data_IF_872541041008
#
_entry.id   IF_872541041008
#
_cell.length_a   1.000
_cell.length_b   1.000
_cell.length_c   1.000
_cell.angle_alpha   90.00
_cell.angle_beta   90.00
_cell.angle_gamma   90.00
#
_symmetry.space_group_name_H-M   'P 1'
#
loop_
_entity.id
_entity.type
_entity.pdbx_description
1 polymer ?
#
# COMPACT_ATOMS: atom_id res chain seq x y z
N UNK A 1 10.30 -0.59 -19.97
CA UNK A 1 11.29 -1.05 -20.96
C UNK A 1 13.02 -0.43 -19.91
N UNK A 2 12.95 0.60 -19.13
CA UNK A 2 14.22 1.16 -18.67
C UNK A 2 14.65 0.42 -17.65
N UNK A 3 13.84 -0.42 -16.95
CA UNK A 3 14.50 -1.30 -15.73
C UNK A 3 14.33 -3.12 -16.29
N UNK A 4 14.18 -3.13 -17.36
CA UNK A 4 15.26 -4.65 -18.11
C UNK A 4 16.36 -4.46 -18.53
N UNK A 5 16.62 -2.91 -19.07
CA UNK A 5 18.14 -2.74 -20.00
C UNK A 5 19.15 -2.30 -18.61
N UNK A 6 18.71 -1.59 -17.82
CA UNK A 6 19.81 -1.76 -16.47
C UNK A 6 19.85 -2.99 -15.33
N UNK A 7 18.85 -4.14 -15.73
CA UNK A 7 19.39 -5.30 -15.02
C UNK A 7 20.21 -6.26 -16.04
N UNK A 8 19.86 -6.03 -17.50
CA UNK A 8 20.38 -6.71 -18.56
C UNK A 8 22.02 -6.12 -18.37
N UNK A 9 22.41 -4.99 -18.03
CA UNK A 9 23.69 -4.37 -17.54
C UNK A 9 24.77 -5.04 -16.40
N UNK A 10 23.53 -5.28 -15.44
CA UNK A 10 23.97 -5.61 -14.17
C UNK A 10 24.47 -7.01 -14.59
N UNK A 11 23.57 -8.30 -14.49
CA UNK A 11 23.64 -9.19 -15.47
C UNK A 11 25.48 -9.60 -16.06
N UNK A 12 25.33 -8.44 -16.81
CA UNK A 12 26.76 -8.29 -17.90
C UNK A 12 27.87 -8.35 -17.06
N UNK A 13 27.14 -7.15 -16.33
CA UNK A 13 29.08 -6.76 -15.54
C UNK A 13 29.18 -8.04 -14.30
N UNK A 14 28.38 -8.64 -13.89
CA UNK A 14 29.39 -9.92 -12.73
C UNK A 14 29.49 -11.01 -13.56
N UNK A 15 29.08 -11.03 -14.72
CA UNK A 15 29.95 -12.30 -15.75
C UNK A 15 30.98 -11.67 -15.96
N UNK A 16 31.41 -10.14 -16.23
CA UNK A 16 32.86 -10.17 -16.89
C UNK A 16 33.35 -9.54 -15.79
N UNK A 17 33.03 -9.82 -14.32
CA UNK A 17 33.81 -9.45 -13.46
C UNK A 17 34.38 -11.00 -12.85
N UNK A 18 33.56 -11.92 -13.13
CA UNK A 18 33.76 -13.03 -12.89
C UNK A 18 34.79 -13.85 -13.41
N UNK A 19 34.52 -13.11 -14.92
CA UNK A 19 35.39 -13.91 -16.16
C UNK A 19 36.96 -13.40 -15.93
N UNK A 20 36.59 -11.81 -15.71
CA UNK A 20 38.29 -11.26 -14.79
C UNK A 20 39.13 -12.24 -14.41
N UNK A 21 37.99 -12.09 -13.45
CA UNK A 21 38.78 -13.30 -11.82
C UNK A 21 39.39 -14.28 -11.95
N UNK A 22 38.66 -15.46 -13.40
CA UNK A 22 38.83 -16.09 -13.59
C UNK A 22 40.18 -16.60 -14.37
N UNK A 23 40.29 -15.89 -15.75
CA UNK A 23 41.39 -14.78 -16.62
C UNK A 23 42.25 -14.62 -15.26
N UNK A 24 42.28 -13.92 -14.63
CA UNK A 24 43.41 -13.50 -13.35
C UNK A 24 44.22 -14.51 -12.51
N UNK A 25 43.41 -15.92 -12.43
CA UNK A 25 43.39 -16.54 -11.41
C UNK A 25 44.15 -18.05 -12.22
N UNK A 26 44.68 -17.90 -13.56
CA UNK A 26 45.06 -18.65 -14.21
C UNK A 26 46.06 -19.75 -13.67
N UNK A 27 46.93 -19.25 -12.94
CA UNK A 27 48.78 -19.40 -12.77
C UNK A 27 48.34 -20.61 -11.21
N UNK A 28 49.09 -21.30 -11.49
CA UNK A 28 49.25 -22.80 -10.35
C UNK A 28 49.81 -22.07 -8.95
N UNK A 29 50.70 -21.02 -8.75
CA UNK A 29 50.65 -20.46 -7.87
C UNK A 29 49.62 -20.22 -6.96
N UNK A 30 48.66 -19.47 -7.73
CA UNK A 30 47.49 -19.15 -7.05
C UNK A 30 46.32 -19.64 -6.91
N UNK A 31 47.06 -21.23 -6.36
CA UNK A 31 45.49 -22.24 -6.78
C UNK A 31 44.51 -21.93 -5.15
N UNK A 32 45.52 -21.82 -3.90
CA UNK A 32 44.89 -21.26 -2.53
C UNK A 32 43.91 -20.46 -2.48
N UNK A 33 44.32 -18.95 -3.76
CA UNK A 33 43.55 -17.68 -4.02
C UNK A 33 41.96 -18.42 -4.65
N UNK A 34 42.22 -19.25 -5.71
CA UNK A 34 41.44 -19.75 -6.66
C UNK A 34 40.06 -20.57 -6.14
N UNK A 35 40.82 -21.30 -4.38
CA UNK A 35 39.67 -22.03 -3.55
C UNK A 35 38.92 -20.99 -2.87
N UNK A 36 39.90 -20.38 -2.33
CA UNK A 36 38.83 -19.12 -0.83
C UNK A 36 37.70 -18.53 -1.91
N UNK A 37 37.99 -17.77 -3.19
CA UNK A 37 37.21 -17.23 -4.03
C UNK A 37 35.79 -18.63 -4.05
N UNK A 38 35.89 -19.06 -4.93
CA UNK A 38 34.74 -20.53 -5.17
C UNK A 38 34.00 -20.68 -3.73
N UNK A 39 34.76 -20.89 -2.83
CA UNK A 39 34.31 -21.30 -1.35
C UNK A 39 33.60 -20.04 -0.66
N UNK A 40 33.95 -18.62 -0.96
CA UNK A 40 33.35 -16.92 -0.57
C UNK A 40 31.93 -17.36 -1.84
N UNK A 41 32.07 -17.60 -3.03
CA UNK A 41 30.82 -17.06 -3.72
C UNK A 41 30.26 -18.39 -3.23
N UNK A 42 30.03 -19.78 -3.36
CA UNK A 42 29.62 -20.51 -2.67
C UNK A 42 28.63 -20.43 -1.60
N UNK A 43 29.30 -20.36 -0.25
CA UNK A 43 28.95 -20.02 0.82
C UNK A 43 28.19 -18.28 1.12
N UNK A 44 28.56 -17.29 0.52
CA UNK A 44 28.18 -16.13 0.46
C UNK A 44 27.45 -15.22 -0.37
N UNK A 45 28.27 -15.62 -1.15
CA UNK A 45 27.69 -14.44 -2.80
C UNK A 45 26.30 -15.47 -2.82
N UNK A 46 26.13 -16.44 -3.37
CA UNK A 46 25.35 -17.13 -4.23
C UNK A 46 24.09 -17.10 -3.51
N UNK A 47 24.27 -17.50 -2.12
CA UNK A 47 23.01 -18.07 -1.59
C UNK A 47 22.54 -16.18 -0.83
N UNK A 48 22.60 -15.34 -0.94
CA UNK A 48 22.33 -14.01 -0.82
C UNK A 48 21.87 -13.05 -2.23
N UNK A 49 22.49 -13.74 -3.30
CA UNK A 49 21.84 -13.16 -4.47
C UNK A 49 21.13 -14.20 -5.28
N UNK A 50 20.96 -15.29 -4.21
CA UNK A 50 20.03 -16.51 -5.08
C UNK A 50 19.43 -17.25 -4.26
N UNK A 51 18.40 -16.78 -3.57
CA UNK A 51 17.56 -17.32 -2.61
C UNK A 51 16.84 -18.62 -3.55
N UNK A 52 16.36 -20.07 -2.65
CA UNK A 52 15.71 -21.27 -3.30
C UNK A 52 15.66 -21.61 -4.87
N UNK A 53 17.55 -21.28 -5.50
CA UNK A 53 17.89 -22.49 -6.25
C UNK A 53 19.18 -23.71 -5.86
N UNK A 54 18.48 -24.36 -6.33
CA UNK A 54 19.62 -25.47 -5.99
C UNK A 54 20.79 -25.29 -6.57
N UNK A 55 21.50 -25.38 -5.48
CA UNK A 55 22.67 -24.50 -5.80
C UNK A 55 23.83 -26.17 -6.74
N UNK A 56 24.08 -25.92 -8.08
CA UNK A 56 24.77 -27.48 -8.61
C UNK A 56 26.36 -27.26 -7.68
N UNK A 57 26.86 -28.43 -7.79
CA UNK A 57 28.20 -29.22 -7.43
C UNK A 57 29.22 -27.88 -7.83
N UNK A 58 29.52 -26.91 -7.68
CA UNK A 58 30.64 -26.22 -7.88
C UNK A 58 31.87 -26.34 -7.24
N UNK A 59 32.76 -26.84 -7.55
CA UNK A 59 33.89 -26.66 -6.97
C UNK A 59 35.31 -26.56 -7.99
N UNK A 60 35.34 -25.59 -9.40
CA UNK A 60 36.18 -25.23 -9.91
C UNK A 60 35.41 -23.78 -10.53
N UNK A 61 36.33 -22.55 -10.43
CA UNK A 61 36.32 -21.64 -10.73
C UNK A 61 35.05 -21.46 -11.89
N UNK A 62 35.93 -22.55 -13.14
CA UNK A 62 35.20 -22.42 -14.08
C UNK A 62 34.20 -22.80 -14.15
N UNK A 63 33.58 -23.65 -13.40
CA UNK A 63 32.14 -24.29 -13.01
C UNK A 63 31.03 -22.99 -13.23
N UNK A 64 31.90 -22.22 -12.09
CA UNK A 64 31.28 -21.31 -11.65
C UNK A 64 30.85 -20.01 -13.04
N UNK A 65 31.58 -19.72 -14.18
CA UNK A 65 32.09 -18.95 -15.28
C UNK A 65 31.11 -19.75 -16.27
N UNK A 66 30.68 -20.78 -16.54
CA UNK A 66 30.08 -21.21 -17.46
C UNK A 66 28.30 -21.52 -16.70
N UNK A 67 28.31 -21.83 -15.22
CA UNK A 67 26.66 -21.79 -14.97
C UNK A 67 26.30 -20.47 -14.96
N UNK A 68 26.70 -18.86 -14.74
CA UNK A 68 27.08 -17.65 -14.29
C UNK A 68 26.12 -17.38 -16.34
N UNK A 69 26.99 -17.80 -17.06
CA UNK A 69 26.76 -17.59 -18.35
C UNK A 69 25.10 -18.35 -18.72
N UNK A 70 24.59 -19.12 -18.47
CA UNK A 70 23.50 -19.75 -18.75
C UNK A 70 22.53 -19.53 -17.63
N UNK A 71 22.58 -19.34 -16.20
CA UNK A 71 21.86 -19.06 -15.61
C UNK A 71 21.38 -17.61 -14.68
N UNK A 72 22.23 -16.86 -14.86
CA UNK A 72 22.18 -15.57 -14.73
C UNK A 72 20.87 -15.80 -14.92
N UNK A 73 20.43 -15.27 -16.07
CA UNK A 73 19.05 -14.37 -16.97
C UNK A 73 17.67 -15.28 -16.20
N UNK A 74 18.27 -16.27 -15.85
CA UNK A 74 16.56 -17.20 -14.95
C UNK A 74 16.22 -16.84 -13.79
N UNK A 75 17.32 -16.40 -13.09
CA UNK A 75 17.79 -15.69 -11.32
C UNK A 75 16.95 -14.54 -11.74
N UNK A 76 17.29 -13.31 -12.25
CA UNK A 76 16.91 -12.59 -12.49
C UNK A 76 15.25 -12.20 -12.81
N UNK A 77 14.93 -12.92 -13.85
CA UNK A 77 13.28 -13.26 -14.10
C UNK A 77 12.69 -13.75 -12.69
N UNK A 78 13.44 -14.66 -12.41
CA UNK A 78 12.43 -15.38 -10.78
C UNK A 78 12.65 -14.38 -9.58
N UNK A 79 13.83 -14.16 -9.38
CA UNK A 79 13.63 -12.50 -8.46
C UNK A 79 12.50 -11.51 -8.61
N UNK A 80 12.72 -11.24 -10.09
CA UNK A 80 11.64 -10.24 -10.31
C UNK A 80 10.06 -10.44 -10.04
N UNK A 81 10.32 -11.73 -11.09
CA UNK A 81 8.37 -12.43 -10.63
C UNK A 81 7.59 -12.30 -8.96
N UNK A 82 9.19 -12.94 -8.04
CA UNK A 82 8.87 -12.65 -6.72
C UNK A 82 8.50 -11.28 -6.15
N UNK A 83 9.75 -10.04 -6.84
CA UNK A 83 9.06 -8.88 -6.30
C UNK A 83 8.23 -8.39 -6.48
N UNK A 84 7.46 -8.58 -7.67
CA UNK A 84 5.99 -8.02 -8.32
C UNK A 84 5.27 -8.42 -7.64
N UNK A 85 5.21 -10.19 -7.63
CA UNK A 85 3.88 -10.60 -6.61
C UNK A 85 4.05 -9.88 -5.32
N UNK A 86 5.12 -9.67 -4.76
CA UNK A 86 5.17 -9.36 -3.20
C UNK A 86 4.75 -7.61 -3.41
N UNK A 87 4.86 -6.76 -3.93
CA UNK A 87 4.75 -5.24 -4.27
C UNK A 87 3.34 -5.69 -4.66
N UNK A 88 2.80 -6.31 -5.72
CA UNK A 88 1.47 -5.90 -5.91
C UNK A 88 0.07 -6.84 -4.48
N UNK A 89 1.08 -7.57 -3.50
CA UNK A 89 0.14 -8.12 -2.88
C UNK A 89 0.23 -7.39 -1.87
N UNK A 90 1.30 -6.77 -1.57
CA UNK A 90 1.47 -5.56 -0.66
C UNK A 90 0.80 -4.81 -1.29
N UNK A 91 0.93 -4.10 -1.81
CA UNK A 91 0.12 -2.72 -2.31
C UNK A 91 -1.26 -3.00 -2.30
N UNK A 92 -2.30 -4.22 -2.95
CA UNK A 92 -3.30 -4.46 -2.78
C UNK A 92 -3.85 -4.72 -0.81
N UNK A 93 -2.94 -4.90 -0.47
CA UNK A 93 -3.41 -4.88 1.23
C UNK A 93 -3.48 -3.96 1.93
N UNK A 94 -2.59 -3.24 1.58
CA UNK A 94 -2.73 -1.49 2.28
C UNK A 94 -3.76 -0.83 1.82
N UNK A 95 -3.91 -0.99 0.43
CA UNK A 95 -4.67 -0.33 -0.36
C UNK A 95 -6.18 -0.65 0.29
N UNK A 96 -6.58 -2.33 0.40
CA UNK A 96 -7.91 -2.69 0.65
C UNK A 96 -8.14 -1.87 2.30
N UNK A 97 -6.91 -2.08 3.42
CA UNK A 97 -6.95 -1.93 4.54
C UNK A 97 -7.46 -0.27 4.79
N UNK A 98 -6.86 0.44 3.96
CA UNK A 98 -7.00 1.68 3.84
C UNK A 98 -8.34 2.30 3.78
N UNK A 99 -8.66 1.55 2.09
CA UNK A 99 -9.82 2.01 1.45
C UNK A 99 -11.22 1.68 2.46
N UNK A 100 -10.93 0.51 3.58
CA UNK A 100 -12.20 0.06 4.30
C UNK A 100 -12.03 1.09 5.41
N UNK A 101 -10.91 1.38 6.05
CA UNK A 101 -10.74 2.17 7.02
C UNK A 101 -11.51 3.36 7.21
N UNK A 102 -10.98 3.97 6.01
CA UNK A 102 -11.85 5.99 5.41
C UNK A 102 -12.91 5.36 4.91
N UNK A 103 -13.29 4.15 4.33
CA UNK A 103 -15.16 4.06 4.12
C UNK A 103 -16.10 4.03 5.29
N UNK A 104 -15.67 3.50 6.01
CA UNK A 104 -16.07 2.85 7.67
C UNK A 104 -16.45 4.30 8.19
N UNK A 105 -15.15 4.89 8.18
CA UNK A 105 -15.23 6.36 9.04
C UNK A 105 -15.95 7.30 8.48
N UNK A 106 -15.91 7.54 7.43
CA UNK A 106 -16.92 8.61 6.45
C UNK A 106 -18.48 8.06 6.40
N UNK A 107 -18.55 7.01 6.35
CA UNK A 107 -19.93 6.13 6.27
C UNK A 107 -20.44 6.06 7.60
N UNK A 108 -20.43 5.92 8.63
CA UNK A 108 -20.65 5.75 10.25
C UNK A 108 -20.54 7.57 10.85
N UNK A 109 -19.96 8.45 9.97
CA UNK A 109 -19.92 9.84 10.29
C UNK A 109 -21.62 10.48 9.73
N UNK A 110 -21.11 9.94 8.52
CA UNK A 110 -22.02 10.50 7.56
C UNK A 110 -23.76 9.65 8.00
N UNK A 111 -23.54 8.64 8.58
CA UNK A 111 -25.14 7.60 9.17
C UNK A 111 -25.27 8.56 10.28
N UNK A 112 -24.15 8.88 11.40
CA UNK A 112 -24.64 9.77 12.84
C UNK A 112 -25.47 11.11 12.08
N UNK A 113 -25.12 11.94 11.42
CA UNK A 113 -25.89 13.12 10.69
C UNK A 113 -26.58 12.62 10.40
N UNK A 114 -26.98 12.14 9.29
CA UNK A 114 -28.37 11.82 8.86
C UNK A 114 -29.22 11.18 9.77
N UNK A 115 -28.43 10.40 10.34
CA UNK A 115 -29.95 9.93 11.62
C UNK A 115 -30.49 11.66 12.62
N UNK A 116 -29.43 12.20 13.19
CA UNK A 116 -29.93 13.83 13.48
C UNK A 116 -30.37 14.37 12.85
N UNK A 117 -30.11 14.28 12.06
CA UNK A 117 -30.97 15.69 10.58
C UNK A 117 -32.53 14.84 10.73
N UNK A 118 -32.86 13.35 10.36
CA UNK A 118 -34.16 12.76 10.57
C UNK A 118 -34.61 13.07 11.84
N UNK A 119 -34.32 12.72 12.98
CA UNK A 119 -34.60 12.80 14.58
C UNK A 119 -35.12 14.00 14.42
N UNK A 120 -34.08 15.46 14.12
CA UNK A 120 -34.74 16.63 14.19
C UNK A 120 -36.40 17.31 13.77
N UNK A 121 -36.18 16.57 12.23
CA UNK A 121 -37.19 16.84 11.28
C UNK A 121 -38.66 15.74 11.73
N UNK A 122 -38.59 14.79 12.39
CA UNK A 122 -39.23 13.90 13.11
C UNK A 122 -39.88 14.63 14.47
N UNK A 123 -39.09 15.05 15.39
CA UNK A 123 -39.33 15.81 16.35
C UNK A 123 -40.60 16.85 15.93
N UNK A 124 -40.14 17.80 15.22
CA UNK A 124 -40.21 19.23 14.70
C UNK A 124 -41.99 18.72 14.06
N UNK A 125 -42.09 17.64 13.10
CA UNK A 125 -43.23 17.06 12.55
C UNK A 125 -44.38 16.96 13.31
N UNK A 126 -43.45 15.81 14.65
CA UNK A 126 -44.63 15.26 15.55
C UNK A 126 -45.58 16.45 16.29
N UNK A 127 -44.22 17.69 16.37
CA UNK A 127 -44.68 18.57 17.67
C UNK A 127 -45.67 19.79 16.88
N UNK A 128 -45.32 20.15 15.66
CA UNK A 128 -45.51 21.14 15.00
C UNK A 128 -46.92 21.04 13.61
N UNK A 129 -46.69 19.84 13.35
CA UNK A 129 -47.44 19.12 11.90
C UNK A 129 -46.50 19.36 10.34
N UNK A 130 -47.35 19.72 9.94
CA UNK A 130 -46.40 19.83 8.22
C UNK A 130 -45.49 20.88 8.39
N UNK A 131 -44.34 20.45 8.00
CA UNK A 131 -43.10 21.54 7.84
C UNK A 131 -43.19 22.02 6.21
N UNK A 132 -42.63 23.32 6.52
CA UNK A 132 -41.56 24.09 5.52
C UNK A 132 -40.54 23.18 4.70
N UNK A 133 -41.01 23.02 3.06
CA UNK A 133 -40.17 22.38 2.76
C UNK A 133 -38.73 23.11 2.52
N UNK A 134 -38.50 24.31 2.79
CA UNK A 134 -37.40 25.10 3.19
C UNK A 134 -36.54 24.89 4.45
N UNK A 135 -37.66 24.58 5.89
CA UNK A 135 -36.91 24.33 6.59
C UNK A 135 -36.50 22.89 6.46
N UNK A 136 -37.03 21.83 5.69
CA UNK A 136 -36.59 20.46 5.81
C UNK A 136 -35.18 20.33 4.93
N UNK A 137 -35.07 21.18 3.96
CA UNK A 137 -33.72 21.10 3.24
C UNK A 137 -32.74 22.23 3.76
N UNK A 138 -33.17 22.91 4.70
CA UNK A 138 -31.74 23.76 5.22
C UNK A 138 -31.25 22.49 6.49
N UNK A 139 -32.55 21.69 7.09
CA UNK A 139 -31.83 20.51 8.34
C UNK A 139 -31.04 19.60 7.04
N UNK A 140 -31.18 19.21 5.98
CA UNK A 140 -30.91 18.30 5.46
C UNK A 140 -29.29 18.87 5.18
N UNK A 141 -29.40 19.84 4.71
CA UNK A 141 -27.82 20.35 3.99
C UNK A 141 -27.18 20.85 5.93
N UNK A 142 -27.68 20.63 6.69
CA UNK A 142 -26.43 20.99 7.68
C UNK A 142 -25.57 19.53 8.21
N UNK A 143 -24.18 20.24 7.36
CA UNK A 143 -22.91 18.76 7.70
C UNK A 143 -22.57 19.22 9.62
N UNK A 144 -22.35 20.10 9.88
CA UNK A 144 -21.95 20.39 10.89
C UNK A 144 -22.71 19.61 12.34
N UNK A 145 -22.22 18.84 13.30
CA UNK A 145 -22.68 17.71 14.01
C UNK A 145 -23.28 19.08 15.29
N UNK A 146 -22.07 19.76 15.49
CA UNK A 146 -22.77 20.92 17.01
C UNK A 146 -23.96 21.52 16.38
N UNK A 147 -23.60 21.81 15.03
CA UNK A 147 -25.12 22.68 14.92
C UNK A 147 -26.54 21.82 14.76
N UNK A 148 -26.17 19.93 14.37
CA UNK A 148 -27.17 19.62 14.77
C UNK A 148 -27.71 18.59 16.03
N UNK A 149 -26.53 19.21 16.92
CA UNK A 149 -27.13 18.86 18.31
C UNK A 149 -27.74 19.92 18.92
N UNK A 150 -27.10 21.29 18.68
CA UNK A 150 -28.27 22.57 19.00
C UNK A 150 -29.48 22.55 18.52
N UNK A 151 -29.78 22.06 16.87
CA UNK A 151 -30.77 22.08 16.55
C UNK A 151 -31.78 21.33 17.12
N UNK A 152 -31.20 19.98 17.26
CA UNK A 152 -32.38 18.86 18.03
C UNK A 152 -32.61 19.28 19.72
N UNK A 153 -31.75 19.81 20.39
CA UNK A 153 -32.09 20.60 21.68
C UNK A 153 -32.85 21.90 20.99
N UNK A 154 -32.79 23.07 20.32
CA UNK A 154 -34.42 23.36 20.06
C UNK A 154 -35.24 22.98 19.73
N UNK A 155 -35.01 22.15 18.96
CA UNK A 155 -36.43 21.45 18.05
C UNK A 155 -37.23 21.03 19.17
N UNK A 156 -36.71 20.52 20.43
CA UNK A 156 -37.06 19.93 21.48
C UNK A 156 -38.51 20.95 22.82
N UNK A 157 -36.93 21.67 22.75
CA UNK A 157 -37.25 23.38 23.54
C UNK A 157 -38.40 23.99 23.05
N UNK A 158 -38.26 24.47 21.42
CA UNK A 158 -39.20 25.63 21.41
C UNK A 158 -40.96 25.35 21.19
N UNK A 159 -41.70 26.48 21.35
CA UNK A 159 -42.57 26.39 22.08
C UNK A 159 -43.46 26.12 21.13
N UNK A 160 -43.09 26.92 19.81
CA UNK A 160 -44.12 26.99 18.08
C UNK A 160 -42.79 26.88 17.17
N UNK A 161 -43.12 26.18 16.00
CA UNK A 161 -42.51 26.43 15.18
C UNK A 161 -41.63 27.78 14.35
N UNK A 162 -42.46 29.04 14.99
CA UNK A 162 -42.29 30.78 14.51
C UNK A 162 -41.06 30.27 15.18
N UNK A 163 -41.12 30.36 16.76
CA UNK A 163 -40.07 31.00 17.85
C UNK A 163 -38.82 29.53 17.51
N UNK A 164 -38.94 28.56 17.00
CA UNK A 164 -37.63 27.40 16.54
C UNK A 164 -36.91 27.97 15.60
N UNK A 165 -37.65 28.54 14.39
CA UNK A 165 -37.47 29.14 13.60
C UNK A 165 -36.43 30.61 13.77
N UNK A 166 -36.81 31.21 14.19
CA UNK A 166 -35.91 32.84 14.93
C UNK A 166 -34.93 32.13 15.81
N UNK A 167 -34.73 31.36 17.02
CA UNK A 167 -33.55 30.95 17.20
C UNK A 167 -32.44 30.06 16.10
N UNK A 168 -33.27 29.73 15.48
CA UNK A 168 -32.33 28.93 14.37
C UNK A 168 -31.51 29.90 13.71
N UNK A 169 -32.17 30.76 13.22
CA UNK A 169 -31.51 31.82 12.13
C UNK A 169 -30.68 32.67 12.92
N UNK A 170 -31.02 32.87 14.55
CA UNK A 170 -30.26 33.61 15.38
C UNK A 170 -28.43 32.68 15.34
N UNK A 171 -28.65 31.88 15.24
CA UNK A 171 -27.51 30.81 15.76
C UNK A 171 -26.41 30.28 14.54
N UNK A 172 -26.96 30.46 13.31
CA UNK A 172 -26.44 30.12 11.85
C UNK A 172 -26.65 31.02 11.32
#
# INVERSE_FOLDING_TARGET
>A
MENSRNHEQADTIIVEVIKALADWLDSPEQAGLKRAFVAWLKQIYLPRHLPNTPMPVINELEEVRIMLEERVQQWYAEGMQIGVQQGVQQGLQQGLQQGLQQGEYFGLQRGRQEEKQRDILMILETRFGELPLSLVEQVKSMTEMNLLETCLKQAVLAESLTVFCEQWVKTN
#
